data_IF_681780901107
#
_entry.id   IF_681780901107
#
_cell.length_a   1.000
_cell.length_b   1.000
_cell.length_c   1.000
_cell.angle_alpha   90.00
_cell.angle_beta   90.00
_cell.angle_gamma   90.00
#
_symmetry.space_group_name_H-M   'P 1'
#
loop_
_entity.id
_entity.type
_entity.pdbx_description
1 polymer ?
#
# COMPACT_ATOMS: atom_id res chain seq x y z
N UNK A 1 2.78 -5.35 -32.14
CA UNK A 1 2.90 -4.78 -31.01
C UNK A 1 2.25 -4.82 -29.88
N UNK A 2 2.82 -5.21 -29.04
CA UNK A 2 2.09 -5.31 -27.43
C UNK A 2 1.51 -4.02 -26.95
N UNK A 3 0.42 -3.61 -26.47
CA UNK A 3 0.14 -2.62 -25.73
C UNK A 3 1.01 -2.69 -24.28
N UNK A 4 1.81 -1.97 -24.11
CA UNK A 4 2.39 -1.95 -22.58
C UNK A 4 0.87 -1.93 -21.80
N UNK A 5 1.00 -3.05 -20.64
CA UNK A 5 -0.06 -3.04 -19.93
C UNK A 5 0.04 -1.67 -18.78
N UNK A 6 -1.00 -1.19 -18.67
CA UNK A 6 -0.97 -0.05 -17.92
C UNK A 6 -0.91 -0.11 -16.66
N UNK A 7 -0.53 1.28 -16.27
CA UNK A 7 0.03 1.08 -14.50
C UNK A 7 -1.08 0.48 -13.65
N UNK A 8 -0.85 -0.61 -13.71
CA UNK A 8 -1.88 -1.81 -12.89
C UNK A 8 -1.28 -2.54 -12.41
N UNK A 9 -1.59 -3.05 -10.81
CA UNK A 9 -1.55 -4.26 -9.94
C UNK A 9 -2.08 -4.87 -10.00
N UNK A 10 -2.81 -6.59 -9.95
CA UNK A 10 -3.78 -7.75 -9.67
C UNK A 10 -2.32 -8.18 -8.45
N UNK A 11 -3.55 -8.39 -7.13
CA UNK A 11 -2.69 -8.95 -6.09
C UNK A 11 -4.04 -10.28 -6.55
N UNK A 12 -3.77 -11.74 -6.46
CA UNK A 12 -4.62 -12.53 -6.31
C UNK A 12 -4.22 -12.79 -4.30
N UNK A 13 -5.54 -13.05 -3.47
CA UNK A 13 -5.62 -13.30 -2.25
C UNK A 13 -5.84 -14.14 -2.04
N UNK A 14 -5.92 -15.53 -2.43
CA UNK A 14 -5.82 -16.61 -2.25
C UNK A 14 -3.84 -17.53 -2.68
N UNK A 15 -3.86 -17.09 -3.64
CA UNK A 15 -2.55 -16.90 -3.82
C UNK A 15 -1.13 -16.51 -3.09
N UNK A 16 -1.32 -15.36 -2.27
CA UNK A 16 -0.45 -13.98 -2.21
C UNK A 16 0.28 -13.85 -3.23
N UNK A 17 -0.01 -13.48 -4.13
CA UNK A 17 0.92 -13.37 -5.26
C UNK A 17 0.36 -12.27 -6.18
N UNK A 18 1.19 -11.10 -6.18
CA UNK A 18 0.98 -9.68 -6.89
C UNK A 18 1.62 -9.92 -8.51
N UNK A 19 1.61 -9.00 -9.68
CA UNK A 19 1.69 -8.81 -10.62
C UNK A 19 1.03 -7.65 -11.29
N UNK A 20 2.50 -7.35 -11.87
CA UNK A 20 2.00 -5.96 -12.78
C UNK A 20 2.12 -6.28 -14.19
N UNK A 21 1.03 -5.12 -14.96
CA UNK A 21 0.95 -4.90 -16.31
C UNK A 21 -0.52 -5.95 -16.36
N UNK A 22 -1.12 -6.48 -15.68
CA UNK A 22 -2.25 -7.40 -15.91
C UNK A 22 -2.62 -8.48 -15.23
N UNK A 23 -3.44 -8.96 -15.94
CA UNK A 23 -3.70 -10.85 -15.92
C UNK A 23 -4.62 -10.69 -15.19
N UNK A 24 -5.39 -12.29 -15.11
CA UNK A 24 -6.58 -12.84 -14.81
C UNK A 24 -6.28 -13.04 -13.24
N UNK A 25 -6.45 -12.67 -12.44
CA UNK A 25 -6.68 -13.58 -11.41
C UNK A 25 -7.83 -15.09 -11.23
N UNK A 26 -7.97 -16.19 -11.07
CA UNK A 26 -8.24 -17.06 -10.70
C UNK A 26 -9.37 -17.37 -10.05
N UNK A 27 -9.60 -16.01 -9.08
CA UNK A 27 -10.30 -16.47 -8.24
C UNK A 27 -10.40 -14.78 -7.18
N UNK A 28 -10.71 -14.42 -6.19
CA UNK A 28 -11.03 -13.19 -5.70
C UNK A 28 -9.38 -12.27 -5.71
N UNK A 29 -9.68 -11.32 -6.22
CA UNK A 29 -8.36 -10.39 -6.67
C UNK A 29 -8.79 -8.89 -6.19
N UNK A 30 -7.48 -7.99 -5.68
CA UNK A 30 -7.54 -6.90 -5.31
C UNK A 30 -6.64 -6.26 -6.71
N UNK A 31 -7.37 -4.77 -6.92
CA UNK A 31 -6.53 -4.47 -8.20
C UNK A 31 -6.55 -2.56 -7.83
N UNK A 32 -5.37 -2.19 -8.34
CA UNK A 32 -4.58 -1.31 -8.19
C UNK A 32 -4.55 -0.39 -9.44
N UNK A 33 -4.89 0.60 -9.95
CA UNK A 33 -4.47 1.57 -10.95
C UNK A 33 -4.13 2.56 -10.75
N UNK A 34 -3.41 3.06 -11.82
CA UNK A 34 -3.02 4.70 -11.59
C UNK A 34 -3.64 4.79 -13.14
N UNK A 35 -4.35 5.63 -13.94
CA UNK A 35 -4.91 6.71 -14.36
C UNK A 35 -5.13 7.87 -14.49
N UNK A 36 -5.19 8.22 -15.84
CA UNK A 36 -5.88 9.62 -15.99
C UNK A 36 -7.21 9.88 -16.44
N UNK A 37 -7.54 10.38 -15.13
CA UNK A 37 -8.99 11.33 -15.13
C UNK A 37 -10.07 10.10 -15.81
N UNK A 38 -9.91 8.90 -15.26
CA UNK A 38 -11.07 7.96 -15.58
C UNK A 38 -11.79 7.72 -14.00
N UNK A 39 -11.98 7.85 -13.36
CA UNK A 39 -13.13 7.73 -12.12
C UNK A 39 -13.97 6.64 -12.54
N UNK A 40 -13.56 5.07 -12.44
CA UNK A 40 -14.24 4.08 -12.62
C UNK A 40 -15.65 3.88 -11.26
N UNK A 41 -16.98 4.04 -12.08
CA UNK A 41 -17.64 3.49 -11.10
C UNK A 41 -17.61 1.76 -10.55
N UNK A 42 -18.10 1.85 -9.32
CA UNK A 42 -17.90 0.86 -8.34
C UNK A 42 -16.61 0.47 -7.96
N UNK A 43 -15.47 0.96 -7.71
CA UNK A 43 -14.63 0.90 -7.26
C UNK A 43 -14.25 1.73 -5.77
N UNK A 44 -13.96 0.48 -4.79
CA UNK A 44 -13.68 0.09 -3.08
C UNK A 44 -13.47 1.83 -2.74
N UNK A 45 -12.39 2.28 -3.36
CA UNK A 45 -11.90 3.38 -2.94
C UNK A 45 -10.80 4.55 -4.14
N UNK A 46 -10.94 5.30 -4.27
CA UNK A 46 -10.38 6.49 -5.42
C UNK A 46 -9.84 7.72 -4.84
N UNK A 47 -8.78 8.36 -5.01
CA UNK A 47 -8.00 9.32 -4.09
C UNK A 47 -7.03 9.91 -5.65
N UNK A 48 -7.37 10.83 -5.19
CA UNK A 48 -6.22 11.86 -6.59
C UNK A 48 -4.76 11.79 -5.73
N UNK A 49 -3.78 11.57 -6.69
CA UNK A 49 -2.33 12.32 -6.71
C UNK A 49 -1.86 12.59 -7.24
N UNK A 50 -1.20 14.01 -6.66
CA UNK A 50 -0.23 14.92 -7.60
C UNK A 50 1.03 14.66 -7.54
N UNK A 51 1.42 13.98 -8.91
CA UNK A 51 2.54 13.61 -9.32
C UNK A 51 3.49 14.71 -9.98
N UNK A 52 4.76 15.54 -9.41
CA UNK A 52 5.66 16.25 -10.19
C UNK A 52 6.05 15.59 -11.54
N UNK A 53 5.70 16.04 -12.80
CA UNK A 53 6.04 15.35 -13.94
C UNK A 53 7.81 15.59 -14.40
N UNK A 54 8.37 15.86 -13.22
CA UNK A 54 9.81 16.16 -13.65
C UNK A 54 10.35 14.97 -12.64
N UNK A 55 10.16 14.26 -11.97
CA UNK A 55 10.28 13.11 -11.40
C UNK A 55 10.09 11.65 -11.52
N UNK A 56 10.41 10.56 -11.58
CA UNK A 56 10.19 9.47 -12.44
C UNK A 56 9.56 8.16 -10.75
N UNK A 57 8.84 7.10 -10.87
CA UNK A 57 7.97 6.72 -9.98
C UNK A 57 8.10 5.18 -10.50
N UNK A 58 7.97 5.03 -9.49
CA UNK A 58 7.66 3.15 -9.34
C UNK A 58 6.09 2.71 -8.69
N UNK A 59 5.29 1.96 -9.16
CA UNK A 59 4.55 1.19 -8.62
C UNK A 59 5.18 -0.03 -7.47
N UNK A 60 4.83 -0.08 -5.94
CA UNK A 60 5.05 -1.11 -5.01
C UNK A 60 4.09 -2.08 -4.53
N UNK A 61 3.72 -2.83 -4.67
CA UNK A 61 3.02 -3.83 -4.00
C UNK A 61 3.75 -4.81 -3.26
N UNK A 62 2.88 -3.82 -1.66
CA UNK A 62 3.96 -4.96 -0.66
C UNK A 62 2.69 -5.02 0.21
N UNK A 63 2.54 -6.66 1.13
CA UNK A 63 2.19 -7.09 2.41
C UNK A 63 2.75 -6.58 3.42
N UNK A 64 2.06 -6.78 4.44
CA UNK A 64 2.30 -6.46 5.92
C UNK A 64 1.61 -7.17 6.80
N UNK A 65 2.07 -8.33 7.33
CA UNK A 65 1.34 -8.95 7.93
C UNK A 65 1.81 -8.59 9.73
N UNK A 66 1.06 -9.29 10.70
CA UNK A 66 1.34 -8.72 12.26
C UNK A 66 0.83 -9.82 13.00
N UNK A 67 1.85 -10.11 14.35
CA UNK A 67 1.13 -10.90 14.73
C UNK A 67 0.03 -10.06 15.69
N UNK A 68 -1.03 -10.99 16.50
CA UNK A 68 -2.03 -9.80 17.77
C UNK A 68 -0.67 -9.17 18.78
N UNK A 69 -2.05 -7.78 18.36
CA UNK A 69 -1.35 -6.56 19.24
C UNK A 69 0.17 -6.13 18.72
N UNK A 70 0.14 -6.57 17.55
CA UNK A 70 1.36 -6.00 16.42
C UNK A 70 1.21 -4.55 16.45
N UNK A 71 2.27 -3.42 16.27
CA UNK A 71 1.91 -2.41 16.10
C UNK A 71 3.17 -1.76 15.13
N UNK A 72 2.43 -0.60 14.04
CA UNK A 72 3.56 -0.01 13.71
C UNK A 72 3.48 1.46 13.89
N UNK A 73 4.64 1.69 14.81
CA UNK A 73 4.74 2.97 15.32
C UNK A 73 4.86 4.26 14.41
N UNK A 74 4.64 5.16 15.15
CA UNK A 74 4.73 6.61 14.07
C UNK A 74 6.01 6.89 12.85
N UNK A 75 5.32 6.41 11.82
CA UNK A 75 6.01 6.66 10.74
C UNK A 75 5.48 7.32 9.30
N UNK A 76 6.76 7.51 8.53
CA UNK A 76 5.94 8.67 7.51
C UNK A 76 6.61 7.78 6.06
N UNK A 77 5.59 7.79 5.27
CA UNK A 77 5.69 7.14 3.59
C UNK A 77 6.43 8.49 3.07
N UNK A 78 7.50 7.60 2.16
CA UNK A 78 7.77 8.97 0.64
C UNK A 78 6.99 8.83 -0.74
N UNK A 79 5.99 8.46 -0.57
CA UNK A 79 4.27 9.03 -1.40
C UNK A 79 3.04 7.94 -1.46
N UNK A 80 2.26 8.73 -2.13
CA UNK A 80 1.08 8.01 -1.51
C UNK A 80 0.42 6.81 -2.16
N UNK A 81 -0.18 6.23 -1.37
CA UNK A 81 -1.14 4.94 -1.88
C UNK A 81 -2.30 4.36 -1.07
N UNK A 82 -2.68 3.32 -1.87
CA UNK A 82 -3.81 2.37 -1.13
C UNK A 82 -3.45 1.31 -0.12
N UNK A 83 -4.18 0.83 0.21
CA UNK A 83 -4.19 -0.20 1.40
C UNK A 83 -5.38 -0.94 1.56
N UNK A 84 -5.21 -2.25 1.59
CA UNK A 84 -6.71 -2.56 2.14
C UNK A 84 -6.07 -4.27 2.65
N UNK A 85 -7.07 -3.93 3.69
CA UNK A 85 -6.97 -5.42 5.14
C UNK A 85 -7.69 -6.25 4.35
N UNK A 86 -6.75 -7.33 4.66
CA UNK A 86 -7.02 -8.78 3.77
C UNK A 86 -7.59 -9.75 5.00
N UNK A 87 -7.12 -9.83 6.39
CA UNK A 87 -7.95 -10.32 7.71
C UNK A 87 -7.62 -9.29 9.04
N UNK A 88 -7.98 -9.61 9.73
CA UNK A 88 -7.91 -9.30 11.35
C UNK A 88 -9.16 -7.74 11.17
N UNK A 89 -8.24 -7.21 11.84
CA UNK A 89 -8.50 -5.63 12.17
C UNK A 89 -7.35 -4.97 12.39
N UNK A 90 -7.05 -3.50 12.11
CA UNK A 90 -6.44 -2.50 12.22
C UNK A 90 -6.78 -1.05 12.38
N UNK A 91 -6.30 -0.53 14.07
CA UNK A 91 -6.48 1.21 14.18
C UNK A 91 -5.66 1.74 13.43
N UNK A 92 -6.07 2.59 12.42
CA UNK A 92 -5.44 3.84 11.86
C UNK A 92 -5.37 4.85 12.53
N UNK A 93 -4.28 5.66 13.06
CA UNK A 93 -4.13 7.05 13.85
C UNK A 93 -3.35 7.75 12.73
N UNK A 94 -3.97 8.71 11.95
CA UNK A 94 -3.39 9.60 11.40
C UNK A 94 -4.11 11.21 11.16
N UNK A 95 -3.34 12.65 11.15
CA UNK A 95 -4.12 13.92 11.36
C UNK A 95 -5.05 14.23 12.35
N UNK A 96 -4.51 13.59 13.67
CA UNK A 96 -5.73 13.67 14.89
C UNK A 96 -6.59 12.84 14.27
N UNK A 97 -6.66 11.66 13.36
CA UNK A 97 -8.40 10.91 13.08
C UNK A 97 -7.63 9.67 13.81
N UNK A 98 -8.72 9.00 14.16
CA UNK A 98 -8.76 7.09 14.48
C UNK A 98 -9.32 6.70 13.64
N UNK A 99 -9.25 5.44 13.07
CA UNK A 99 -10.06 4.89 12.36
C UNK A 99 -9.88 3.08 12.38
N UNK A 100 -11.12 2.68 12.67
CA UNK A 100 -11.26 1.23 12.41
C UNK A 100 -10.99 0.70 11.35
N UNK A 101 -10.77 -0.43 10.92
CA UNK A 101 -10.60 -0.82 9.46
C UNK A 101 -10.96 -2.68 9.60
N UNK A 102 -12.19 -3.17 8.84
CA UNK A 102 -12.15 -4.46 9.08
C UNK A 102 -11.45 -5.25 7.47
N UNK A 103 -11.81 -6.57 7.62
CA UNK A 103 -11.21 -6.79 6.43
C UNK A 103 -12.06 -6.29 5.21
N UNK A 104 -10.91 -6.35 3.96
CA UNK A 104 -11.18 -5.94 2.97
C UNK A 104 -12.15 -4.01 2.44
N UNK A 105 -11.36 -3.68 4.17
CA UNK A 105 -11.29 -2.18 4.49
C UNK A 105 -10.33 -1.60 3.67
N UNK A 106 -10.53 -0.42 3.00
CA UNK A 106 -9.69 0.36 1.83
C UNK A 106 -9.56 1.71 2.10
N UNK A 107 -7.87 2.17 2.38
CA UNK A 107 -8.01 3.51 2.77
C UNK A 107 -6.44 3.88 2.46
N UNK A 108 -6.98 5.45 2.26
CA UNK A 108 -5.72 5.82 1.82
C UNK A 108 -4.57 6.52 2.34
N UNK A 109 -3.40 7.08 2.18
CA UNK A 109 -2.60 7.76 2.98
C UNK A 109 -2.04 8.25 1.75
N UNK A 110 -1.86 9.50 1.77
CA UNK A 110 -1.01 10.58 0.70
C UNK A 110 0.49 10.38 1.06
N UNK A 111 0.85 10.56 2.31
CA UNK A 111 2.52 10.95 2.61
C UNK A 111 2.71 12.07 2.30
N UNK A 112 3.87 12.89 2.88
CA UNK A 112 4.58 12.24 4.04
C UNK A 112 3.90 12.62 5.66
N UNK A 113 2.46 12.66 5.43
CA UNK A 113 1.95 12.86 6.86
C UNK A 113 2.07 11.26 7.90
N UNK A 114 2.53 11.74 9.07
CA UNK A 114 3.02 9.95 10.29
C UNK A 114 1.46 9.52 10.28
N UNK A 115 1.96 8.53 9.99
CA UNK A 115 1.09 7.22 10.50
C UNK A 115 1.51 6.34 11.83
N UNK A 116 0.32 5.40 12.54
CA UNK A 116 0.24 5.33 13.60
C UNK A 116 -0.68 4.01 12.96
N UNK A 117 -0.26 2.96 13.32
CA UNK A 117 -1.22 1.74 13.20
C UNK A 117 -0.93 0.37 14.13
N UNK A 118 -1.94 -0.16 14.76
CA UNK A 118 -1.94 -1.00 15.81
C UNK A 118 -2.90 -1.87 15.04
N UNK A 119 -2.69 -3.23 14.98
CA UNK A 119 -3.23 -4.50 14.93
C UNK A 119 -4.36 -4.84 15.68
N UNK A 120 -4.98 -6.10 15.73
CA UNK A 120 -5.82 -6.44 16.51
C UNK A 120 -5.15 -7.38 17.82
N UNK A 121 -5.73 -6.92 18.84
CA UNK A 121 -4.86 -7.83 20.23
C UNK A 121 -5.03 -9.14 20.28
N UNK A 122 -6.07 -9.85 19.54
CA UNK A 122 -6.37 -11.29 19.75
C UNK A 122 -6.33 -12.00 18.45
N UNK A 123 -6.33 -11.66 17.07
CA UNK A 123 -5.91 -12.17 15.89
C UNK A 123 -4.66 -11.31 15.31
N UNK A 124 -4.30 -12.35 13.92
CA UNK A 124 -3.42 -12.33 13.26
C UNK A 124 -4.15 -10.99 12.11
N UNK A 125 -2.96 -9.77 11.79
CA UNK A 125 -4.04 -8.88 10.88
C UNK A 125 -2.95 -8.67 9.74
N UNK A 126 -3.68 -8.88 8.85
CA UNK A 126 -2.41 -8.71 7.23
C UNK A 126 -3.20 -7.65 6.52
N UNK A 127 -2.45 -6.93 5.42
CA UNK A 127 -2.78 -5.89 4.75
C UNK A 127 -2.17 -5.83 3.57
N UNK A 128 -3.02 -5.17 2.31
CA UNK A 128 -2.14 -5.62 0.98
C UNK A 128 -1.93 -4.14 0.66
N UNK A 129 -0.91 -2.95 0.26
CA UNK A 129 -0.73 -2.17 0.05
C UNK A 129 -0.17 -1.71 -1.48
N UNK A 130 -0.36 -0.74 -2.06
CA UNK A 130 0.26 -0.40 -3.38
C UNK A 130 0.56 1.50 -2.94
N UNK A 131 1.62 1.63 -3.18
CA UNK A 131 2.64 3.17 -3.58
C UNK A 131 2.85 3.51 -4.48
N UNK A 132 2.43 4.48 -4.78
CA UNK A 132 3.33 5.70 -5.68
C UNK A 132 4.88 5.93 -5.17
N UNK A 133 5.88 5.37 -5.40
CA UNK A 133 7.08 5.82 -5.22
C UNK A 133 8.22 7.20 -6.13
N UNK A 134 9.00 7.72 -5.44
CA UNK A 134 9.96 8.24 -6.00
C UNK A 134 11.34 6.45 -6.70
N UNK A 135 11.58 6.76 -7.72
CA UNK A 135 12.16 5.66 -8.56
C UNK A 135 13.16 5.76 -8.01
N UNK A 136 14.09 6.75 -7.44
CA UNK A 136 14.98 6.52 -5.92
C UNK A 136 15.05 5.05 -5.09
N UNK A 137 14.04 4.88 -4.61
CA UNK A 137 13.27 3.90 -3.68
C UNK A 137 13.28 2.53 -4.00
N UNK A 138 13.48 2.10 -5.91
CA UNK A 138 13.71 1.33 -6.44
C UNK A 138 14.53 -0.37 -5.53
N UNK A 139 14.19 -1.43 -4.71
CA UNK A 139 14.66 -2.32 -4.05
C UNK A 139 14.90 -1.61 -2.65
N UNK A 140 14.82 -0.29 -2.21
CA UNK A 140 15.16 0.23 -0.92
C UNK A 140 13.85 0.49 -0.05
N UNK A 141 13.50 0.61 1.24
CA UNK A 141 13.06 0.78 2.18
C UNK A 141 11.60 2.01 1.77
N UNK A 142 10.78 2.31 2.07
CA UNK A 142 10.19 3.43 1.96
C UNK A 142 9.55 3.92 3.03
N UNK A 143 9.63 3.23 4.57
CA UNK A 143 9.18 3.81 5.50
C UNK A 143 10.33 5.07 6.04
N UNK A 144 10.30 5.89 6.71
CA UNK A 144 11.10 6.65 7.28
C UNK A 144 10.59 6.98 9.60
N UNK A 145 11.25 6.08 9.92
CA UNK A 145 10.57 6.36 11.41
C UNK A 145 10.53 8.12 12.36
N UNK A 146 9.63 8.70 12.63
CA UNK A 146 10.26 9.76 13.20
C UNK A 146 10.72 10.13 14.40
N UNK A 147 10.57 9.08 15.41
CA UNK A 147 11.15 9.08 16.71
C UNK A 147 12.09 8.31 16.74
N UNK A 148 13.34 8.51 17.01
CA UNK A 148 15.25 7.28 17.48
C UNK A 148 14.30 6.49 17.89
N UNK A 149 13.70 6.60 19.48
CA UNK A 149 12.97 5.57 20.45
C UNK A 149 12.23 4.76 19.61
N UNK A 150 11.20 5.16 18.46
CA UNK A 150 10.44 4.11 18.01
C UNK A 150 11.29 3.60 16.48
N UNK A 151 11.91 3.91 16.22
CA UNK A 151 13.12 3.20 15.41
C UNK A 151 14.10 1.95 16.04
N UNK A 152 13.93 2.15 17.69
CA UNK A 152 15.13 1.44 17.86
C UNK A 152 14.50 0.09 18.79
N UNK A 153 12.84 0.68 18.56
CA UNK A 153 11.83 -1.35 19.06
C UNK A 153 11.68 -1.91 18.13
N UNK A 154 11.59 -3.20 18.89
CA UNK A 154 11.45 -4.63 17.75
C UNK A 154 10.53 -4.18 16.84
N UNK A 155 10.50 -4.48 15.62
CA UNK A 155 9.80 -4.62 14.55
C UNK A 155 9.04 -6.19 14.40
N UNK A 156 8.06 -6.64 14.73
CA UNK A 156 7.34 -7.38 14.85
C UNK A 156 6.32 -7.80 13.58
N UNK A 157 5.73 -6.89 12.77
CA UNK A 157 5.76 -7.17 11.46
C UNK A 157 6.56 -7.60 11.14
N UNK A 158 6.14 -8.34 9.46
CA UNK A 158 6.48 -8.98 8.43
C UNK A 158 6.12 -8.07 7.20
N UNK A 159 7.04 -7.65 6.54
CA UNK A 159 7.35 -6.49 5.19
C UNK A 159 7.56 -8.10 4.17
N UNK A 160 7.03 -7.92 2.71
CA UNK A 160 6.91 -8.78 1.85
C UNK A 160 6.28 -7.79 0.86
N UNK A 161 7.66 -7.45 -0.31
CA UNK A 161 7.64 -6.90 -1.39
C UNK A 161 7.16 -8.05 -2.09
N UNK A 162 5.84 -7.40 -3.33
CA UNK A 162 5.59 -8.56 -4.26
C UNK A 162 5.65 -8.01 -5.64
N UNK A 163 5.66 -6.66 -5.72
CA UNK A 163 6.01 -5.67 -7.06
C UNK A 163 6.71 -4.92 -7.10
N UNK A 164 7.15 -4.40 -7.99
CA UNK A 164 8.44 -2.96 -7.59
C UNK A 164 8.89 -2.56 -8.85
N UNK A 165 7.66 -2.10 -9.32
CA UNK A 165 8.44 -1.99 -11.26
C UNK A 165 8.15 -0.22 -11.16
N UNK A 166 9.11 0.05 -12.22
CA UNK A 166 8.92 1.41 -12.68
C UNK A 166 7.83 1.71 -13.54
N UNK A 167 7.33 3.12 -13.46
CA UNK A 167 6.73 3.73 -14.34
C UNK A 167 6.09 4.82 -14.98
N UNK A 168 5.48 4.82 -15.67
CA UNK A 168 5.45 6.25 -16.55
C UNK A 168 3.93 6.96 -15.90
N UNK A 169 3.85 7.59 -15.31
CA UNK A 169 2.38 8.27 -14.54
C UNK A 169 1.37 8.86 -15.92
N UNK A 170 2.29 9.18 -17.11
CA UNK A 170 1.79 9.84 -18.21
C UNK A 170 1.02 8.79 -19.00
N UNK A 171 1.17 7.38 -19.22
CA UNK A 171 0.85 6.10 -20.41
C UNK A 171 -0.90 6.30 -20.22
#
# INVERSE_FOLDING_TARGET
MRVPPGNRIVYDVARNEARFGGGAASGHALVWELARDDRKEGVKLSAEVDLDAGEEYLMRCDRVDFPPGGVAYRHTHEGPGIRCLLRGAIRIESEGRSTEIGPFGAWFESGPEPVFAAASETEETAFVRVLILPRRLLGERSIRYLDEEDAAKPKVQRYTVLVDEPIEPGA
#
